data_IF_078379494076
#
_entry.id   IF_078379494076
#
_cell.length_a   1.000
_cell.length_b   1.000
_cell.length_c   1.000
_cell.angle_alpha   90.00
_cell.angle_beta   90.00
_cell.angle_gamma   90.00
#
_symmetry.space_group_name_H-M   'P 1'
#
loop_
_entity.id
_entity.type
_entity.pdbx_description
1 polymer ?
#
# COMPACT_ATOMS: atom_id res chain seq x y z
N UNK A 1 11.61 5.02 24.97
CA UNK A 1 11.51 5.07 23.29
C UNK A 1 11.21 3.28 23.45
N UNK A 2 10.37 3.13 22.56
CA UNK A 2 10.03 1.82 22.10
C UNK A 2 10.87 0.96 21.06
N UNK A 3 11.95 -0.42 21.94
CA UNK A 3 12.46 -0.50 20.82
C UNK A 3 12.04 -0.98 19.63
N UNK A 4 10.96 -1.62 19.67
CA UNK A 4 9.82 -2.46 18.36
C UNK A 4 9.95 -1.12 17.37
N UNK A 5 9.66 0.26 17.70
CA UNK A 5 9.62 0.95 17.15
C UNK A 5 11.02 1.36 16.06
N UNK A 6 12.34 2.02 17.02
CA UNK A 6 13.60 2.06 16.50
C UNK A 6 13.84 1.00 15.63
N UNK A 7 13.60 -0.45 15.68
CA UNK A 7 13.45 -1.24 15.16
C UNK A 7 13.20 -1.36 13.73
N UNK A 8 11.94 -1.19 13.59
CA UNK A 8 11.30 -0.92 12.50
C UNK A 8 11.61 0.19 11.44
N UNK A 9 12.15 1.05 12.05
CA UNK A 9 12.52 2.60 11.66
C UNK A 9 14.22 2.15 11.13
N UNK A 10 14.77 1.07 11.59
CA UNK A 10 16.20 0.95 11.15
C UNK A 10 15.85 -0.20 10.10
N UNK A 11 14.85 -1.24 10.22
CA UNK A 11 14.50 -1.97 8.99
C UNK A 11 13.85 -1.03 7.62
N UNK A 12 13.84 0.32 8.24
CA UNK A 12 13.27 0.99 6.60
C UNK A 12 11.57 1.17 6.83
N UNK A 13 10.66 -0.27 7.33
CA UNK A 13 9.44 -0.10 7.38
C UNK A 13 8.84 1.19 7.60
N UNK A 14 9.30 1.95 8.74
CA UNK A 14 8.58 3.22 9.42
C UNK A 14 10.26 4.39 8.88
N UNK A 15 9.49 5.48 9.50
CA UNK A 15 10.18 6.69 9.24
C UNK A 15 9.52 7.97 10.00
N UNK A 16 10.60 8.16 10.86
CA UNK A 16 9.93 9.42 11.81
C UNK A 16 9.97 11.07 10.87
N UNK A 17 8.40 11.30 10.79
CA UNK A 17 8.33 12.89 10.72
C UNK A 17 8.57 13.85 11.71
N UNK A 18 9.69 14.10 12.07
CA UNK A 18 10.19 15.33 12.83
C UNK A 18 9.09 16.48 12.76
N UNK A 19 8.47 16.82 11.50
CA UNK A 19 8.12 18.08 11.76
C UNK A 19 6.67 17.57 12.54
N UNK A 20 5.78 16.65 12.34
CA UNK A 20 4.50 16.75 13.04
C UNK A 20 5.08 15.58 14.11
N UNK A 21 6.04 15.29 14.75
CA UNK A 21 6.13 14.36 15.55
C UNK A 21 5.43 12.67 15.20
N UNK A 22 5.15 12.39 14.10
CA UNK A 22 4.28 11.21 13.88
C UNK A 22 5.39 10.52 13.46
N UNK A 23 5.13 9.22 12.76
CA UNK A 23 5.46 7.83 12.37
C UNK A 23 4.86 7.90 11.15
N UNK A 24 5.21 7.78 9.53
CA UNK A 24 5.20 7.10 8.50
C UNK A 24 5.19 6.31 7.85
N UNK A 25 4.80 5.35 7.02
CA UNK A 25 5.12 4.18 6.53
C UNK A 25 6.47 4.71 5.66
N UNK A 26 7.32 3.90 5.76
CA UNK A 26 8.77 3.60 5.20
C UNK A 26 8.82 2.92 3.36
N UNK A 27 9.81 3.35 2.43
CA UNK A 27 10.08 2.69 1.15
C UNK A 27 9.79 1.09 1.30
N UNK A 28 10.52 0.53 2.53
CA UNK A 28 10.75 -0.91 2.48
C UNK A 28 9.14 -1.27 2.89
N UNK A 29 8.22 -1.28 3.56
CA UNK A 29 7.07 -1.32 3.41
C UNK A 29 6.60 -1.34 2.61
N UNK A 30 6.63 -0.11 1.73
CA UNK A 30 5.64 0.23 0.58
C UNK A 30 6.44 -1.11 -0.89
N UNK A 31 7.54 -1.04 -0.64
CA UNK A 31 8.04 -2.42 -1.85
C UNK A 31 7.71 -4.00 -1.85
N UNK A 32 7.58 -4.16 -0.07
CA UNK A 32 7.24 -5.27 0.30
C UNK A 32 5.75 -5.99 -0.06
N UNK A 33 4.80 -4.43 0.24
CA UNK A 33 3.35 -4.73 0.00
C UNK A 33 3.16 -5.07 -1.46
N UNK A 34 3.84 -3.56 -2.21
CA UNK A 34 3.90 -3.76 -3.88
C UNK A 34 4.10 -5.49 -4.34
N UNK A 35 5.47 -6.38 -4.17
CA UNK A 35 5.90 -7.06 -4.47
C UNK A 35 4.51 -8.24 -4.02
N UNK A 36 3.98 -8.10 -2.86
CA UNK A 36 2.08 -8.99 -2.46
C UNK A 36 1.34 -8.75 -3.14
N UNK A 37 0.99 -7.39 -3.52
CA UNK A 37 0.40 -7.06 -4.67
C UNK A 37 0.25 -7.51 -5.74
N UNK A 38 1.66 -7.46 -6.50
CA UNK A 38 2.04 -8.33 -8.04
C UNK A 38 1.68 -9.79 -7.50
N UNK A 39 1.51 -10.43 -6.47
CA UNK A 39 1.37 -11.83 -6.97
C UNK A 39 -0.12 -12.18 -6.77
N UNK A 40 -0.83 -11.19 -6.66
CA UNK A 40 -2.89 -11.18 -6.78
C UNK A 40 -2.73 -10.65 -7.77
N UNK A 41 -2.64 -11.79 -8.97
CA UNK A 41 -3.23 -11.59 -10.24
C UNK A 41 -4.37 -10.91 -10.82
N UNK A 42 -4.99 -10.48 -9.45
CA UNK A 42 -6.32 -9.57 -9.83
C UNK A 42 -6.12 -8.12 -9.95
N UNK A 43 -5.26 -8.05 -9.61
CA UNK A 43 -4.78 -6.49 -8.69
C UNK A 43 -4.57 -6.36 -10.44
N UNK A 44 -3.43 -6.49 -11.38
CA UNK A 44 -3.18 -6.49 -13.31
C UNK A 44 -4.11 -7.13 -13.78
N UNK A 45 -5.41 -8.15 -13.48
CA UNK A 45 -5.53 -8.30 -14.42
C UNK A 45 -7.51 -7.78 -14.50
N UNK A 46 -7.39 -6.97 -13.49
CA UNK A 46 -8.72 -6.21 -13.30
C UNK A 46 -8.31 -4.84 -13.35
N UNK A 47 -7.07 -3.98 -13.46
CA UNK A 47 -6.55 -2.64 -14.19
C UNK A 47 -7.06 -2.25 -15.56
N UNK A 48 -7.36 -2.94 -16.24
CA UNK A 48 -7.83 -2.77 -17.90
C UNK A 48 -9.79 -2.09 -17.38
N UNK A 49 -10.08 -3.46 -16.89
CA UNK A 49 -11.73 -3.54 -17.04
C UNK A 49 -11.87 -2.39 -16.13
N UNK A 50 -11.23 -1.74 -15.12
CA UNK A 50 -11.47 -0.88 -14.12
C UNK A 50 -11.61 0.71 -15.05
N UNK A 51 -10.27 0.68 -15.93
CA UNK A 51 -10.64 1.46 -16.69
C UNK A 51 -11.51 1.72 -17.58
N UNK A 52 -11.66 0.91 -18.48
CA UNK A 52 -12.87 1.04 -19.29
C UNK A 52 -14.21 1.31 -18.64
N UNK A 53 -14.49 0.80 -16.93
CA UNK A 53 -15.63 1.04 -16.37
C UNK A 53 -15.95 2.65 -16.09
N UNK A 54 -14.34 3.08 -15.41
CA UNK A 54 -13.97 4.28 -15.31
C UNK A 54 -14.56 5.53 -16.66
N UNK A 55 -14.10 5.44 -17.93
CA UNK A 55 -14.60 6.35 -19.13
C UNK A 55 -15.61 5.84 -19.59
N UNK A 56 -15.93 4.69 -18.86
CA UNK A 56 -17.78 4.26 -19.38
C UNK A 56 -18.91 4.69 -18.85
N UNK A 57 -18.60 4.97 -17.81
CA UNK A 57 -18.99 6.26 -17.09
C UNK A 57 -18.72 7.25 -16.33
N UNK A 58 -17.61 7.43 -16.22
CA UNK A 58 -17.09 9.16 -15.86
C UNK A 58 -17.11 8.87 -14.59
N UNK A 59 -17.44 8.07 -13.98
CA UNK A 59 -17.23 8.06 -12.23
C UNK A 59 -16.19 7.16 -11.83
N UNK A 60 -15.64 7.25 -10.32
CA UNK A 60 -14.61 6.39 -9.92
C UNK A 60 -14.84 5.17 -9.36
N UNK A 61 -14.10 4.06 -9.85
CA UNK A 61 -14.25 3.15 -9.63
C UNK A 61 -12.96 2.39 -9.00
N UNK A 62 -13.39 1.21 -8.17
CA UNK A 62 -12.98 0.95 -7.06
C UNK A 62 -12.47 -0.82 -6.88
N UNK A 63 -11.26 -1.14 -7.02
CA UNK A 63 -11.18 -2.48 -6.24
C UNK A 63 -10.84 -2.54 -4.90
N UNK A 64 -11.94 -3.65 -4.61
CA UNK A 64 -11.49 -4.24 -3.19
C UNK A 64 -11.54 -5.60 -2.78
N UNK A 65 -9.97 -5.61 -2.30
CA UNK A 65 -10.01 -7.29 -1.76
C UNK A 65 -10.26 -7.06 -0.47
N UNK A 66 -10.73 -8.45 0.20
CA UNK A 66 -10.57 -9.13 1.01
C UNK A 66 -9.23 -9.47 2.10
N UNK A 67 -9.47 -8.69 3.19
CA UNK A 67 -8.58 -9.18 3.98
C UNK A 67 -9.00 -10.52 4.31
N UNK A 68 -7.62 -11.75 4.29
CA UNK A 68 -7.55 -13.01 4.76
C UNK A 68 -7.58 -12.93 6.25
N UNK A 69 -8.89 -13.92 7.06
CA UNK A 69 -9.19 -13.74 8.34
C UNK A 69 -7.97 -14.07 9.23
#
# INVERSE_FOLDING_TARGET
>A
MSKILDTRILLGYMWRDETRKRFALGATLLYLVNATYFHFDIVSETHLALMHLDEQFGETVHLKLYPDN
#
